data_IF_406321166715
#
_entry.id   IF_406321166715
#
_cell.length_a   1.000
_cell.length_b   1.000
_cell.length_c   1.000
_cell.angle_alpha   90.00
_cell.angle_beta   90.00
_cell.angle_gamma   90.00
#
_symmetry.space_group_name_H-M   'P 1'
#
loop_
_entity.id
_entity.type
_entity.pdbx_description
1 polymer ?
#
# COMPACT_ATOMS: atom_id res chain seq x y z
N UNK A 1 -18.03 57.24 -16.06
CA UNK A 1 -16.09 57.12 -16.24
C UNK A 1 -15.96 55.90 -14.59
N UNK A 2 -16.53 56.33 -13.80
CA UNK A 2 -15.20 54.94 -12.46
C UNK A 2 -15.65 53.52 -12.48
N UNK A 3 -16.80 53.39 -13.27
CA UNK A 3 -17.13 51.68 -13.11
C UNK A 3 -16.54 51.01 -13.92
N UNK A 4 -15.89 51.82 -15.21
CA UNK A 4 -14.82 51.34 -16.57
C UNK A 4 -13.37 50.82 -15.69
N UNK A 5 -13.04 51.74 -14.96
CA UNK A 5 -11.94 51.45 -14.21
C UNK A 5 -11.74 50.08 -12.84
N UNK A 6 -12.60 50.20 -12.67
CA UNK A 6 -13.44 48.94 -11.43
C UNK A 6 -13.16 47.79 -12.14
N UNK A 7 -13.84 47.58 -13.67
CA UNK A 7 -14.04 46.37 -14.17
C UNK A 7 -12.58 45.96 -14.48
N UNK A 8 -11.67 47.47 -15.42
CA UNK A 8 -10.40 46.69 -15.12
C UNK A 8 -9.84 46.47 -14.47
N UNK A 9 -9.69 47.04 -13.05
CA UNK A 9 -8.85 46.80 -12.19
C UNK A 9 -9.33 45.31 -11.56
N UNK A 10 -10.64 44.57 -11.47
CA UNK A 10 -10.80 43.13 -11.27
C UNK A 10 -10.30 41.72 -12.11
N UNK A 11 -10.16 42.25 -13.24
CA UNK A 11 -9.70 41.60 -14.39
C UNK A 11 -8.37 41.21 -14.04
N UNK A 12 -7.33 42.40 -14.04
CA UNK A 12 -5.84 42.30 -13.63
C UNK A 12 -5.82 41.95 -12.69
N UNK A 13 -6.55 41.98 -11.49
CA UNK A 13 -6.40 41.18 -9.83
C UNK A 13 -6.86 39.37 -10.35
N UNK A 14 -7.30 38.98 -10.95
CA UNK A 14 -7.92 38.01 -11.53
C UNK A 14 -7.17 37.07 -12.09
N UNK A 15 -6.21 37.96 -12.89
CA UNK A 15 -4.90 37.24 -14.03
C UNK A 15 -3.92 36.87 -13.14
N UNK A 16 -3.43 37.95 -12.17
CA UNK A 16 -2.70 37.63 -11.04
C UNK A 16 -2.93 37.17 -10.22
N UNK A 17 -4.09 36.84 -9.29
CA UNK A 17 -4.23 35.94 -8.83
C UNK A 17 -4.04 34.41 -9.32
N UNK A 18 -4.75 33.99 -10.29
CA UNK A 18 -4.09 32.68 -11.81
C UNK A 18 -2.76 32.28 -11.35
N UNK A 19 -2.15 33.70 -12.04
CA UNK A 19 -0.81 33.47 -12.28
C UNK A 19 0.05 33.19 -11.26
N UNK A 20 -0.68 33.42 -9.84
CA UNK A 20 0.25 33.44 -8.61
C UNK A 20 0.54 32.17 -7.79
N UNK A 21 -1.21 31.47 -7.94
CA UNK A 21 -1.90 30.32 -7.63
C UNK A 21 -1.56 28.73 -8.67
N UNK A 22 -1.48 29.38 -9.89
CA UNK A 22 -2.00 28.55 -10.95
C UNK A 22 -0.56 28.02 -11.73
N UNK A 23 0.46 27.74 -11.07
CA UNK A 23 2.08 26.52 -11.53
C UNK A 23 0.44 25.24 -12.57
N UNK A 24 0.18 26.07 -13.52
CA UNK A 24 -0.49 24.76 -15.02
C UNK A 24 0.71 24.60 -15.88
N UNK A 25 2.10 24.41 -15.32
CA UNK A 25 2.42 23.83 -16.68
C UNK A 25 1.84 22.71 -17.92
N UNK A 26 1.95 23.52 -18.83
CA UNK A 26 1.22 23.17 -19.89
C UNK A 26 2.34 22.55 -20.50
N UNK A 27 2.60 20.95 -20.56
CA UNK A 27 3.30 20.33 -21.55
C UNK A 27 3.02 19.39 -23.00
N UNK A 28 3.85 19.72 -23.89
CA UNK A 28 2.72 19.17 -25.29
C UNK A 28 3.30 17.87 -24.84
N UNK A 29 3.28 16.76 -24.43
CA UNK A 29 3.71 15.82 -24.24
C UNK A 29 2.82 14.78 -23.15
N UNK A 30 2.19 15.65 -22.16
CA UNK A 30 1.31 15.12 -21.56
C UNK A 30 -0.22 15.73 -20.67
N UNK A 31 -0.35 17.24 -21.67
CA UNK A 31 -1.31 17.95 -21.23
C UNK A 31 -1.34 18.46 -19.54
N UNK A 32 -2.83 19.39 -19.29
CA UNK A 32 -2.03 20.21 -17.81
C UNK A 32 -2.26 18.74 -16.75
N UNK A 33 -0.87 18.65 -16.14
CA UNK A 33 -0.09 18.17 -15.23
C UNK A 33 -0.03 19.58 -13.66
N UNK A 34 -0.76 18.76 -12.75
CA UNK A 34 -0.59 19.68 -11.24
C UNK A 34 0.47 19.03 -10.45
N UNK A 35 1.19 19.76 -10.53
CA UNK A 35 2.73 19.34 -10.27
C UNK A 35 2.67 18.53 -8.54
N UNK A 36 2.82 17.41 -9.20
CA UNK A 36 3.12 16.39 -7.89
C UNK A 36 4.74 16.04 -8.46
N UNK A 37 5.50 16.03 -7.42
CA UNK A 37 6.97 16.06 -7.72
C UNK A 37 7.16 14.63 -7.30
N UNK A 38 7.90 14.11 -8.38
CA UNK A 38 8.46 12.81 -8.70
C UNK A 38 7.96 11.61 -7.28
N UNK A 39 7.02 10.74 -7.57
CA UNK A 39 6.71 9.94 -6.61
C UNK A 39 7.71 8.76 -6.39
N UNK A 40 9.08 8.98 -5.70
CA UNK A 40 10.27 8.45 -5.52
C UNK A 40 9.70 7.13 -4.02
N UNK A 41 9.19 5.75 -4.94
CA UNK A 41 8.70 4.89 -4.17
C UNK A 41 9.90 4.22 -3.21
N UNK A 42 10.42 4.53 -2.23
CA UNK A 42 11.29 4.41 -1.01
C UNK A 42 10.78 3.07 -0.78
N UNK A 43 11.68 1.56 -1.58
CA UNK A 43 11.42 0.95 -1.14
C UNK A 43 11.84 0.33 0.37
N UNK A 44 11.10 -0.57 1.25
CA UNK A 44 11.99 -1.11 2.17
C UNK A 44 11.17 -0.01 3.79
N UNK A 45 10.22 1.23 3.79
CA UNK A 45 9.91 1.80 4.59
C UNK A 45 9.13 0.73 5.33
N UNK A 46 8.72 1.12 6.78
CA UNK A 46 8.15 0.06 7.58
C UNK A 46 6.51 0.23 7.34
N UNK A 47 5.83 -1.05 7.18
CA UNK A 47 4.75 -1.34 6.64
C UNK A 47 4.51 -1.12 5.53
N UNK A 48 5.39 -1.18 4.55
CA UNK A 48 5.19 -1.35 2.94
C UNK A 48 5.26 -2.41 2.27
N UNK A 49 5.15 -2.97 1.16
CA UNK A 49 4.38 -4.41 0.67
C UNK A 49 5.56 -4.69 0.57
N UNK A 50 7.26 -4.42 0.50
CA UNK A 50 8.40 -4.53 0.49
C UNK A 50 9.68 -4.45 1.65
N UNK A 51 8.55 -4.26 2.63
CA UNK A 51 9.81 -3.98 3.70
C UNK A 51 10.14 -5.29 4.44
N UNK A 52 11.49 -6.21 4.83
CA UNK A 52 12.20 -7.01 5.20
C UNK A 52 11.81 -7.79 6.95
N UNK A 53 11.52 -6.06 7.25
CA UNK A 53 10.74 -6.46 8.67
C UNK A 53 9.58 -7.60 8.67
N UNK A 54 8.64 -6.76 7.71
CA UNK A 54 7.16 -7.13 6.91
C UNK A 54 7.37 -8.64 6.88
N UNK A 55 8.26 -8.93 5.08
CA UNK A 55 8.92 -10.56 5.51
C UNK A 55 8.94 -11.46 6.05
N UNK A 56 10.21 -10.69 6.93
CA UNK A 56 10.17 -11.89 7.92
C UNK A 56 9.30 -12.29 8.93
N UNK A 57 8.38 -11.41 9.01
CA UNK A 57 7.10 -11.86 10.10
C UNK A 57 6.32 -12.95 9.07
N UNK A 58 6.02 -12.67 8.34
CA UNK A 58 5.40 -13.23 7.47
C UNK A 58 5.97 -14.74 6.96
N UNK A 59 7.11 -14.62 6.65
CA UNK A 59 7.67 -16.48 6.13
C UNK A 59 7.99 -16.62 7.64
N UNK A 60 8.17 -16.30 8.83
CA UNK A 60 7.72 -17.20 9.83
C UNK A 60 6.62 -17.81 10.65
N UNK A 61 5.24 -16.55 10.49
CA UNK A 61 4.11 -17.12 10.75
C UNK A 61 3.65 -18.82 9.74
N UNK A 62 3.78 -18.30 8.43
CA UNK A 62 4.03 -19.46 7.20
C UNK A 62 4.64 -20.67 7.67
N UNK A 63 5.90 -20.41 8.56
CA UNK A 63 6.90 -21.89 8.28
C UNK A 63 6.27 -22.29 9.82
N UNK A 64 5.73 -21.70 10.49
CA UNK A 64 5.22 -22.13 11.68
C UNK A 64 3.73 -23.01 11.44
N UNK A 65 2.75 -22.44 10.84
CA UNK A 65 1.31 -22.82 10.33
C UNK A 65 1.81 -24.19 9.47
N UNK A 66 2.79 -24.18 8.75
CA UNK A 66 2.83 -24.96 7.94
C UNK A 66 3.47 -25.98 8.14
N UNK A 67 4.50 -25.94 9.08
CA UNK A 67 5.31 -26.90 10.13
C UNK A 67 4.26 -27.64 10.98
N UNK A 68 3.73 -27.06 11.60
CA UNK A 68 2.43 -27.41 12.70
C UNK A 68 1.19 -27.99 11.77
N UNK A 69 1.14 -27.85 10.48
CA UNK A 69 0.11 -28.48 9.64
C UNK A 69 0.80 -29.87 9.35
N UNK A 70 1.82 -30.01 8.60
CA UNK A 70 2.45 -31.10 8.19
C UNK A 70 2.93 -32.14 9.49
N UNK A 71 3.67 -31.66 10.55
CA UNK A 71 3.81 -32.32 11.71
C UNK A 71 2.49 -33.07 12.28
N UNK A 72 1.56 -32.09 12.23
CA UNK A 72 0.14 -32.73 13.11
C UNK A 72 0.13 -34.11 11.48
N UNK A 73 -0.07 -34.06 10.70
CA UNK A 73 -0.27 -34.93 9.29
C UNK A 73 0.49 -36.26 9.64
N UNK A 74 1.77 -35.89 9.60
CA UNK A 74 2.99 -36.86 9.93
C UNK A 74 2.57 -37.62 11.22
N UNK A 75 2.24 -36.96 12.51
CA UNK A 75 1.53 -37.86 13.08
C UNK A 75 0.78 -38.61 13.26
N UNK A 76 -0.70 -38.31 12.81
CA UNK A 76 -1.84 -39.24 12.45
C UNK A 76 -1.44 -40.06 11.47
N UNK A 77 -0.50 -39.79 10.40
CA UNK A 77 -0.10 -41.12 9.21
C UNK A 77 0.91 -42.21 10.38
N UNK A 78 1.97 -41.51 10.99
CA UNK A 78 2.63 -42.77 11.72
C UNK A 78 2.13 -43.11 12.61
N UNK A 79 0.90 -43.26 13.21
CA UNK A 79 0.06 -44.26 13.99
C UNK A 79 -0.86 -45.15 13.61
N UNK A 80 -0.52 -46.39 13.82
CA UNK A 80 -1.64 -47.49 14.30
C UNK A 80 -2.64 -47.42 15.07
N UNK A 81 -4.08 -46.48 14.46
CA UNK A 81 -5.27 -46.43 15.80
C UNK A 81 -5.27 -48.30 15.87
N UNK A 82 -5.51 -48.10 17.28
CA UNK A 82 -6.09 -48.98 18.13
C UNK A 82 -7.46 -48.93 19.07
N UNK A 83 -7.83 -49.93 19.04
CA UNK A 83 -9.35 -49.69 19.78
C UNK A 83 -8.81 -50.04 21.56
N UNK A 84 -9.24 -49.68 22.29
CA UNK A 84 -8.80 -49.89 23.55
C UNK A 84 -9.62 -48.99 24.57
N UNK A 85 -10.99 -50.12 25.72
CA UNK A 85 -11.55 -49.81 26.54
C UNK A 85 -12.61 -48.33 25.89
N UNK A 86 -13.46 -48.78 24.61
CA UNK A 86 -13.71 -46.94 24.34
C UNK A 86 -13.47 -46.45 23.32
N UNK A 87 -11.76 -46.09 23.55
CA UNK A 87 -11.16 -45.03 23.26
C UNK A 87 -10.40 -45.24 22.27
N UNK A 88 -9.47 -44.18 20.90
CA UNK A 88 -8.79 -45.04 19.76
C UNK A 88 -7.09 -44.48 20.51
N UNK A 89 -6.49 -45.40 20.27
CA UNK A 89 -5.06 -45.15 20.71
C UNK A 89 -4.37 -45.50 20.05
N UNK A 90 -3.11 -44.08 19.54
CA UNK A 90 -2.46 -44.13 18.58
C UNK A 90 -1.32 -45.00 18.78
N UNK A 91 -0.66 -46.19 18.60
CA UNK A 91 0.24 -47.50 19.17
C UNK A 91 1.84 -47.07 18.08
#
# INVERSE_FOLDING_TARGET
MRLVGIKRTLLFAAVLGCGIFGSTQWSNDAGTVFGVSSAEARVGRPATPASVAGVARRTTRRAVVGGAAVGAAAAGAACVRVYVNGAYVCR
#
